data_IF_905246477694
#
_entry.id   IF_905246477694
#
_cell.length_a   1.000
_cell.length_b   1.000
_cell.length_c   1.000
_cell.angle_alpha   90.00
_cell.angle_beta   90.00
_cell.angle_gamma   90.00
#
_symmetry.space_group_name_H-M   'P 1'
#
loop_
_entity.id
_entity.type
_entity.pdbx_description
1 polymer ?
#
# COMPACT_ATOMS: atom_id res chain seq x y z
N UNK A 1 -26.88 -17.06 -2.24
CA UNK A 1 -25.62 -15.95 -2.62
C UNK A 1 -26.09 -15.11 -2.83
N UNK A 2 -26.03 -13.91 -1.69
CA UNK A 2 -26.01 -12.71 -1.98
C UNK A 2 -24.74 -11.86 -1.24
N UNK A 3 -23.95 -11.67 -1.98
CA UNK A 3 -22.71 -11.36 -1.56
C UNK A 3 -22.67 -10.01 -0.88
N UNK A 4 -22.40 -9.86 0.74
CA UNK A 4 -22.54 -8.69 1.77
C UNK A 4 -21.26 -8.34 1.11
N UNK A 5 -20.78 -7.93 0.23
CA UNK A 5 -19.85 -6.71 0.50
C UNK A 5 -20.33 -5.12 0.57
N UNK A 6 -19.26 -4.66 1.37
CA UNK A 6 -19.90 -3.04 2.16
C UNK A 6 -20.64 -3.02 4.08
N UNK A 7 -19.55 -3.91 4.43
CA UNK A 7 -19.78 -3.51 6.03
C UNK A 7 -18.89 -2.22 6.66
N UNK A 8 -18.06 -1.83 5.60
CA UNK A 8 -17.16 -0.87 5.74
C UNK A 8 -17.77 0.26 5.55
N UNK A 9 -17.99 1.31 6.98
CA UNK A 9 -18.11 2.79 6.63
C UNK A 9 -16.96 3.54 5.91
N UNK A 10 -18.13 4.56 4.98
CA UNK A 10 -17.13 5.52 4.16
C UNK A 10 -16.41 6.32 4.92
N UNK A 11 -16.86 6.56 6.38
CA UNK A 11 -16.56 7.69 7.55
C UNK A 11 -15.51 7.36 8.03
N UNK A 12 -14.41 7.71 8.55
CA UNK A 12 -13.00 7.58 8.71
C UNK A 12 -12.89 7.46 10.09
N UNK A 13 -13.75 8.66 10.84
CA UNK A 13 -13.92 8.42 12.35
C UNK A 13 -15.18 7.20 12.63
N UNK A 14 -15.84 6.22 11.78
CA UNK A 14 -16.82 5.37 11.68
C UNK A 14 -15.93 4.40 11.56
N UNK A 15 -14.72 4.24 11.00
CA UNK A 15 -13.81 3.13 11.06
C UNK A 15 -13.11 2.84 12.22
N UNK A 16 -12.70 3.68 13.00
CA UNK A 16 -11.40 3.98 13.98
C UNK A 16 -12.56 3.53 14.99
N UNK A 17 -13.79 3.77 15.37
CA UNK A 17 -15.11 3.59 16.36
C UNK A 17 -15.06 1.83 15.88
N UNK A 18 -15.01 1.51 14.79
CA UNK A 18 -16.16 0.15 14.11
C UNK A 18 -14.28 -0.91 14.32
N UNK A 19 -13.64 -0.60 14.47
CA UNK A 19 -11.83 -1.27 14.70
C UNK A 19 -12.08 -1.65 16.48
N UNK A 20 -12.35 -0.27 16.72
CA UNK A 20 -12.38 -0.70 18.31
C UNK A 20 -13.51 -1.52 19.06
N UNK A 21 -14.81 -1.48 18.64
CA UNK A 21 -15.57 -2.05 19.03
C UNK A 21 -15.52 -3.74 18.40
N UNK A 22 -14.69 -3.76 17.38
CA UNK A 22 -14.42 -5.22 16.56
C UNK A 22 -13.46 -5.96 17.99
N UNK A 23 -12.34 -4.73 18.24
CA UNK A 23 -11.12 -5.52 18.94
C UNK A 23 -12.27 -5.88 20.79
N UNK A 24 -13.02 -5.09 21.09
CA UNK A 24 -13.81 -5.42 22.04
C UNK A 24 -14.72 -6.79 22.00
N UNK A 25 -15.36 -6.45 20.74
CA UNK A 25 -16.27 -8.60 20.25
C UNK A 25 -14.79 -9.90 20.11
N UNK A 26 -13.99 -8.91 19.64
CA UNK A 26 -12.78 -10.19 19.52
C UNK A 26 -12.69 -10.78 21.07
N UNK A 27 -12.37 -9.70 21.81
CA UNK A 27 -11.83 -10.34 23.47
C UNK A 27 -13.00 -10.88 23.88
N UNK A 28 -14.42 -10.43 23.54
CA UNK A 28 -15.71 -11.50 24.31
C UNK A 28 -15.59 -12.82 23.58
N UNK A 29 -15.29 -12.92 22.34
CA UNK A 29 -15.12 -14.41 21.16
C UNK A 29 -14.27 -15.18 22.25
N UNK A 30 -13.24 -14.47 21.93
CA UNK A 30 -11.85 -15.36 23.08
C UNK A 30 -12.54 -15.61 24.25
N UNK A 31 -13.16 -14.95 25.28
CA UNK A 31 -13.44 -15.20 27.04
C UNK A 31 -14.44 -16.56 26.24
N UNK A 32 -15.44 -16.58 25.55
CA UNK A 32 -16.46 -17.12 25.39
C UNK A 32 -15.67 -19.43 24.68
N UNK A 33 -14.75 -19.08 23.76
CA UNK A 33 -14.42 -19.80 23.50
C UNK A 33 -13.88 -21.50 24.36
N UNK A 34 -13.42 -20.95 25.92
CA UNK A 34 -13.57 -22.28 27.03
C UNK A 34 -14.85 -23.01 27.05
N UNK A 35 -15.97 -21.92 27.36
CA UNK A 35 -17.66 -22.00 27.66
C UNK A 35 -17.30 -23.53 26.69
N UNK A 36 -17.75 -22.88 25.15
CA UNK A 36 -17.81 -24.20 23.88
C UNK A 36 -16.65 -25.03 23.59
N UNK A 37 -15.88 -25.35 24.34
CA UNK A 37 -15.14 -26.50 24.07
C UNK A 37 -15.54 -27.34 25.68
N UNK A 38 -15.79 -26.49 26.60
CA UNK A 38 -16.38 -27.41 27.81
C UNK A 38 -18.07 -28.08 27.30
N UNK A 39 -18.36 -27.49 27.15
CA UNK A 39 -20.00 -27.52 26.69
C UNK A 39 -20.21 -29.02 25.72
N UNK A 40 -19.48 -29.00 24.30
CA UNK A 40 -19.16 -29.48 23.63
C UNK A 40 -18.39 -31.08 24.43
N UNK A 41 -17.12 -30.96 25.16
CA UNK A 41 -16.50 -32.15 25.73
C UNK A 41 -17.42 -32.60 26.27
N UNK A 42 -18.13 -32.22 27.47
CA UNK A 42 -19.19 -32.41 28.54
C UNK A 42 -20.58 -33.29 27.70
N UNK A 43 -20.84 -32.62 26.59
CA UNK A 43 -22.09 -32.87 25.41
C UNK A 43 -21.75 -34.48 24.99
N UNK A 44 -20.66 -34.74 24.39
CA UNK A 44 -20.13 -35.36 23.85
C UNK A 44 -20.63 -37.06 24.46
N UNK A 45 -20.38 -37.23 25.34
CA UNK A 45 -20.23 -37.98 26.88
C UNK A 45 -21.77 -38.45 26.64
N UNK A 46 -22.70 -38.18 26.04
CA UNK A 46 -24.11 -38.10 26.34
C UNK A 46 -24.55 -38.95 24.84
N UNK A 47 -23.87 -37.82 23.56
CA UNK A 47 -24.28 -38.15 22.27
C UNK A 47 -24.74 -39.88 21.74
N UNK A 48 -23.51 -40.64 22.21
CA UNK A 48 -24.03 -42.12 22.39
C UNK A 48 -24.75 -42.64 22.29
N UNK A 49 -26.06 -42.65 23.57
CA UNK A 49 -27.01 -42.96 23.88
C UNK A 49 -28.53 -43.01 23.66
N UNK A 50 -28.82 -44.57 22.84
CA UNK A 50 -30.43 -44.17 22.07
C UNK A 50 -31.07 -43.80 22.51
N UNK A 51 -31.03 -42.88 23.34
CA UNK A 51 -32.00 -42.14 24.35
C UNK A 51 -32.74 -40.97 23.70
N UNK A 52 -34.29 -40.78 23.84
CA UNK A 52 -34.91 -39.43 22.80
C UNK A 52 -34.34 -38.02 23.87
N UNK A 53 -33.59 -38.22 25.06
CA UNK A 53 -32.98 -37.28 25.57
C UNK A 53 -31.80 -36.86 24.75
N UNK A 54 -30.49 -37.66 25.01
CA UNK A 54 -29.63 -37.50 24.10
C UNK A 54 -29.76 -37.32 22.66
N UNK A 55 -30.82 -37.79 21.81
CA UNK A 55 -31.12 -36.82 20.45
C UNK A 55 -31.44 -35.57 20.56
N UNK A 56 -31.83 -34.99 21.63
CA UNK A 56 -32.49 -33.77 21.88
C UNK A 56 -31.22 -32.96 22.26
N UNK A 57 -30.50 -33.14 23.08
CA UNK A 57 -28.87 -32.84 23.61
C UNK A 57 -28.56 -32.66 21.74
N UNK A 58 -28.15 -33.43 21.63
CA UNK A 58 -27.53 -33.52 20.09
C UNK A 58 -27.60 -32.45 19.34
N UNK A 59 -29.11 -32.15 19.17
CA UNK A 59 -29.14 -31.19 18.31
C UNK A 59 -29.59 -29.76 18.99
N UNK A 60 -29.36 -29.64 19.79
CA UNK A 60 -29.25 -28.54 20.70
C UNK A 60 -27.39 -28.01 20.85
N UNK A 61 -26.60 -29.00 20.82
CA UNK A 61 -25.00 -29.02 20.56
C UNK A 61 -24.64 -28.55 19.10
N UNK A 62 -25.42 -29.10 18.21
CA UNK A 62 -25.39 -29.24 16.80
C UNK A 62 -25.74 -27.86 16.65
N UNK A 63 -27.02 -26.87 16.84
CA UNK A 63 -27.51 -25.74 16.77
C UNK A 63 -26.43 -24.58 17.59
N UNK A 64 -25.86 -25.27 18.63
CA UNK A 64 -24.95 -24.16 19.57
C UNK A 64 -23.92 -23.97 18.68
N UNK A 65 -23.17 -24.89 18.23
CA UNK A 65 -21.74 -25.47 17.15
C UNK A 65 -22.03 -24.40 15.96
N UNK A 66 -22.86 -24.26 15.38
CA UNK A 66 -23.73 -23.39 14.13
C UNK A 66 -23.58 -22.28 14.42
N UNK A 67 -24.21 -21.79 15.49
CA UNK A 67 -23.64 -19.97 15.69
C UNK A 67 -22.67 -19.67 15.68
N UNK A 68 -21.57 -20.94 16.66
CA UNK A 68 -20.32 -20.36 16.91
C UNK A 68 -19.69 -20.44 15.97
N UNK A 69 -19.53 -21.23 14.96
CA UNK A 69 -19.32 -21.08 13.78
C UNK A 69 -19.90 -19.95 13.03
N UNK A 70 -20.67 -19.27 12.93
CA UNK A 70 -20.81 -18.14 12.06
C UNK A 70 -20.31 -16.59 12.73
N UNK A 71 -20.10 -17.05 14.24
CA UNK A 71 -20.06 -15.85 14.65
C UNK A 71 -18.02 -15.84 14.50
N UNK A 72 -17.39 -16.89 14.20
CA UNK A 72 -16.32 -17.18 14.09
C UNK A 72 -16.23 -16.58 12.45
N UNK A 73 -16.75 -17.34 11.79
CA UNK A 73 -16.47 -16.68 10.15
C UNK A 73 -17.05 -15.09 9.90
N UNK A 74 -18.32 -14.66 10.35
CA UNK A 74 -18.33 -13.18 10.81
C UNK A 74 -16.75 -12.75 11.46
N UNK A 75 -16.42 -12.85 12.18
CA UNK A 75 -14.98 -11.92 13.13
C UNK A 75 -14.11 -12.53 11.90
N UNK A 76 -13.88 -13.21 11.37
CA UNK A 76 -12.82 -13.55 10.12
C UNK A 76 -12.93 -12.61 9.18
N UNK A 77 -14.39 -12.26 8.93
CA UNK A 77 -14.24 -11.61 7.23
C UNK A 77 -14.35 -9.66 7.95
N UNK A 78 -14.75 -9.92 8.97
CA UNK A 78 -14.48 -8.27 9.39
C UNK A 78 -12.91 -8.17 9.56
N UNK A 79 -12.21 -8.85 10.07
CA UNK A 79 -10.84 -9.29 10.35
C UNK A 79 -9.96 -8.57 9.12
N UNK A 80 -10.46 -9.28 8.26
CA UNK A 80 -9.44 -9.27 6.55
C UNK A 80 -10.34 -7.90 5.99
N UNK A 81 -11.50 -7.19 6.30
CA UNK A 81 -12.09 -6.17 5.84
C UNK A 81 -11.41 -4.74 6.20
N UNK A 82 -10.89 -4.91 7.79
CA UNK A 82 -9.81 -3.53 8.27
C UNK A 82 -8.48 -4.06 8.19
N UNK A 83 -7.99 -5.29 8.00
CA UNK A 83 -6.47 -5.54 7.61
C UNK A 83 -6.07 -4.89 6.17
N UNK A 84 -7.01 -4.96 5.20
CA UNK A 84 -6.67 -5.25 3.72
C UNK A 84 -6.26 -3.63 3.40
N UNK A 85 -6.90 -2.48 4.21
CA UNK A 85 -6.44 -0.95 3.62
C UNK A 85 -5.16 -1.00 4.07
N UNK A 86 -4.79 -1.86 5.48
CA UNK A 86 -3.41 -1.24 6.02
C UNK A 86 -2.42 -1.85 5.12
N UNK A 87 -2.51 -3.34 4.35
CA UNK A 87 -1.97 -3.76 3.05
C UNK A 87 -1.91 -2.73 2.43
N UNK A 88 -2.44 -2.41 1.87
CA UNK A 88 -2.64 -1.40 0.64
C UNK A 88 -1.97 -0.48 0.53
N UNK A 89 -1.69 0.59 1.95
CA UNK A 89 -0.84 1.45 2.41
C UNK A 89 0.31 1.05 2.64
N UNK A 90 0.91 -0.31 3.24
CA UNK A 90 2.06 -0.54 3.16
C UNK A 90 2.76 -0.88 1.60
N UNK A 91 2.38 -1.77 0.71
CA UNK A 91 2.07 -1.49 -0.52
C UNK A 91 2.81 -0.17 -1.24
N UNK A 92 1.51 0.96 -1.07
CA UNK A 92 2.30 1.83 -1.17
C UNK A 92 3.49 2.94 -0.68
N UNK A 93 3.69 2.83 0.33
CA UNK A 93 4.75 2.81 0.95
C UNK A 93 6.18 2.54 0.39
N UNK A 94 6.25 1.28 0.55
CA UNK A 94 7.06 0.54 -0.24
C UNK A 94 7.40 0.80 -1.97
N UNK A 95 6.21 1.09 -2.57
CA UNK A 95 6.30 2.17 -3.86
C UNK A 95 7.00 3.23 -3.81
N UNK A 96 6.86 3.91 -2.68
CA UNK A 96 7.06 5.32 -2.82
C UNK A 96 9.07 5.57 -1.97
N UNK A 97 9.55 4.48 -1.41
CA UNK A 97 10.60 4.13 -1.26
C UNK A 97 11.14 3.62 -2.30
N UNK A 98 11.30 2.80 -3.13
CA UNK A 98 11.36 2.21 -4.32
C UNK A 98 11.45 3.98 -5.42
N UNK A 99 11.06 4.41 -5.42
CA UNK A 99 10.90 5.88 -6.51
C UNK A 99 11.87 6.45 -5.64
N UNK A 100 12.08 6.39 -4.40
CA UNK A 100 12.96 7.28 -3.93
C UNK A 100 14.33 7.09 -4.53
N UNK A 101 14.92 5.40 -3.59
CA UNK A 101 16.49 4.78 -4.50
C UNK A 101 16.24 5.19 -5.92
N UNK A 102 15.39 5.12 -6.59
CA UNK A 102 15.34 5.70 -7.63
C UNK A 102 15.89 6.81 -8.18
N UNK A 103 15.06 7.78 -7.54
CA UNK A 103 15.57 9.59 -7.73
C UNK A 103 17.05 9.57 -7.61
N UNK A 104 17.32 8.64 -6.27
CA UNK A 104 18.53 8.82 -5.65
C UNK A 104 20.05 8.47 -6.59
N UNK A 105 19.20 7.34 -7.39
CA UNK A 105 20.07 6.83 -8.75
C UNK A 105 20.09 7.99 -9.87
N UNK A 106 18.92 8.51 -10.50
CA UNK A 106 19.40 9.34 -11.30
C UNK A 106 19.86 10.76 -11.31
N UNK A 107 19.64 11.38 -9.69
CA UNK A 107 20.82 12.23 -9.28
C UNK A 107 22.15 12.14 -9.21
N UNK A 108 22.41 10.84 -8.81
CA UNK A 108 24.10 10.09 -8.94
C UNK A 108 23.87 10.17 -10.66
N UNK A 109 23.65 9.85 -11.51
CA UNK A 109 24.10 9.35 -12.42
C UNK A 109 24.05 11.02 -13.28
N UNK A 110 23.48 12.24 -12.87
CA UNK A 110 23.33 13.13 -13.59
C UNK A 110 24.93 14.09 -13.33
N UNK A 111 24.84 13.79 -11.56
CA UNK A 111 26.11 14.25 -11.03
C UNK A 111 27.66 13.45 -12.28
N UNK A 112 27.68 12.24 -11.90
CA UNK A 112 28.98 11.74 -13.05
C UNK A 112 28.73 12.80 -14.22
N UNK A 113 27.60 13.28 -14.59
CA UNK A 113 27.82 13.85 -16.06
C UNK A 113 28.62 15.59 -16.10
N UNK A 114 28.30 15.89 -14.98
CA UNK A 114 28.65 17.16 -13.87
C UNK A 114 30.56 17.66 -14.00
N UNK A 115 31.09 18.31 -14.52
CA UNK A 115 30.58 19.50 -15.08
C UNK A 115 30.89 19.42 -16.56
N UNK A 116 29.26 19.42 -16.95
CA UNK A 116 29.58 19.88 -18.63
C UNK A 116 30.84 20.51 -19.25
N UNK A 117 31.80 20.13 -19.72
CA UNK A 117 32.71 21.02 -20.27
C UNK A 117 32.63 20.65 -22.12
N UNK A 118 32.18 21.93 -21.95
CA UNK A 118 31.59 22.60 -23.61
C UNK A 118 32.99 22.11 -24.02
N UNK A 119 34.49 22.99 -24.14
CA UNK A 119 35.57 22.54 -24.59
C UNK A 119 36.39 21.36 -24.61
N UNK A 120 35.65 20.21 -24.48
CA UNK A 120 35.89 18.75 -24.54
C UNK A 120 35.52 18.80 -26.06
N UNK A 121 36.12 17.25 -26.41
CA UNK A 121 36.04 16.95 -27.81
C UNK A 121 34.89 16.63 -27.96
N UNK A 122 34.50 16.74 -29.43
CA UNK A 122 33.04 16.20 -30.20
C UNK A 122 32.70 14.57 -29.37
N UNK A 123 33.70 14.06 -29.13
CA UNK A 123 33.53 12.33 -29.07
C UNK A 123 32.58 12.07 -27.53
N UNK A 124 33.20 13.24 -26.53
CA UNK A 124 32.82 13.23 -25.20
C UNK A 124 31.95 14.03 -25.39
N UNK A 125 31.26 14.77 -25.72
CA UNK A 125 30.23 16.20 -25.92
C UNK A 125 28.85 14.89 -25.93
N UNK A 126 29.29 13.94 -27.38
CA UNK A 126 28.05 13.05 -28.23
C UNK A 126 27.84 12.17 -26.82
N UNK A 127 28.99 11.41 -25.85
CA UNK A 127 28.69 10.50 -24.95
C UNK A 127 27.92 11.04 -23.82
N UNK A 128 28.04 12.56 -23.44
CA UNK A 128 27.03 13.19 -22.36
C UNK A 128 26.02 13.33 -22.66
N UNK A 129 25.78 14.10 -24.40
CA UNK A 129 24.51 13.92 -24.65
C UNK A 129 23.55 12.84 -24.69
N UNK A 130 24.08 12.25 -25.17
CA UNK A 130 23.17 10.43 -25.38
C UNK A 130 22.86 10.37 -23.65
N UNK A 131 23.94 9.93 -22.64
CA UNK A 131 23.50 9.98 -21.56
C UNK A 131 22.36 10.63 -21.25
N UNK A 132 22.50 11.92 -21.26
CA UNK A 132 21.15 12.94 -20.45
C UNK A 132 20.29 12.72 -21.03
N UNK A 133 20.36 12.49 -22.42
CA UNK A 133 18.89 12.49 -23.27
C UNK A 133 18.22 10.77 -22.72
N UNK A 134 18.60 9.78 -21.91
CA UNK A 134 18.73 8.77 -21.54
C UNK A 134 18.02 8.83 -20.34
N UNK A 135 18.74 9.86 -19.33
CA UNK A 135 18.38 9.48 -18.30
C UNK A 135 16.75 10.69 -18.35
N UNK A 136 16.89 11.81 -19.48
CA UNK A 136 15.57 12.37 -19.66
C UNK A 136 14.05 11.75 -19.96
N UNK A 137 14.84 11.19 -20.68
CA UNK A 137 13.13 10.11 -21.02
C UNK A 137 13.02 8.83 -20.17
N UNK A 138 14.38 8.86 -19.18
CA UNK A 138 13.47 7.86 -17.91
C UNK A 138 12.93 8.37 -17.29
N UNK A 139 13.08 9.89 -16.67
CA UNK A 139 12.49 10.70 -16.10
C UNK A 139 10.86 11.11 -16.55
N UNK A 140 10.57 11.30 -17.15
CA UNK A 140 9.51 11.26 -18.18
C UNK A 140 8.39 10.21 -18.15
N UNK A 141 9.52 9.41 -18.64
CA UNK A 141 8.48 7.66 -18.48
C UNK A 141 7.80 7.61 -17.23
N UNK A 142 8.57 8.10 -15.90
CA UNK A 142 7.92 7.75 -14.63
C UNK A 142 6.96 9.05 -14.16
N UNK A 143 6.66 9.63 -15.15
CA UNK A 143 5.86 11.39 -14.52
C UNK A 143 4.67 10.96 -14.23
N UNK A 144 3.93 9.95 -15.18
CA UNK A 144 2.59 9.52 -14.85
C UNK A 144 2.81 8.87 -13.50
N UNK A 145 3.19 7.68 -13.27
CA UNK A 145 3.10 6.81 -12.15
C UNK A 145 3.65 7.80 -10.86
N UNK A 146 4.31 8.84 -10.60
CA UNK A 146 4.73 9.45 -9.62
C UNK A 146 3.43 10.53 -9.43
N UNK A 147 2.82 11.05 -10.49
CA UNK A 147 1.55 11.93 -10.31
C UNK A 147 0.32 10.83 -9.77
N UNK A 148 0.17 9.62 -10.24
CA UNK A 148 -0.66 8.63 -9.83
C UNK A 148 -0.51 8.18 -8.19
N UNK A 149 0.54 8.07 -7.87
CA UNK A 149 1.14 7.92 -6.72
C UNK A 149 0.63 9.25 -5.67
N UNK A 150 1.09 10.00 -5.85
CA UNK A 150 1.09 11.36 -5.21
C UNK A 150 -0.95 11.68 -5.39
N UNK A 151 -1.47 11.81 -5.72
CA UNK A 151 -3.03 11.62 -6.06
C UNK A 151 -3.64 10.89 -4.91
N UNK A 152 -3.05 9.18 -4.69
CA UNK A 152 -3.54 8.42 -4.10
C UNK A 152 -2.85 8.72 -2.81
N UNK A 153 -1.86 9.19 -2.11
CA UNK A 153 -1.96 9.69 -1.03
C UNK A 153 -2.45 11.00 -1.09
N UNK A 154 -2.66 12.16 -1.73
CA UNK A 154 -3.37 12.91 -1.42
C UNK A 154 -5.29 12.65 -0.74
N UNK A 155 -5.13 11.36 -1.74
CA UNK A 155 -7.05 10.81 -1.44
C UNK A 155 -7.06 10.12 0.26
N UNK A 156 -5.90 9.50 0.26
CA UNK A 156 -6.02 8.56 1.50
C UNK A 156 -5.48 9.90 2.68
N UNK A 157 -4.97 11.01 2.22
CA UNK A 157 -5.16 11.69 3.68
C UNK A 157 -5.94 12.70 3.96
N UNK A 158 -7.19 12.72 3.15
CA UNK A 158 -8.75 13.42 3.39
C UNK A 158 -9.42 12.34 3.86
N UNK A 159 -9.02 10.85 3.97
CA UNK A 159 -9.60 10.12 4.32
C UNK A 159 -9.53 9.04 5.76
N UNK A 160 -8.13 9.43 6.03
CA UNK A 160 -7.28 8.76 7.28
C UNK A 160 -6.68 9.83 8.08
N UNK A 161 -7.07 9.97 9.44
CA UNK A 161 -6.33 10.78 10.34
C UNK A 161 -5.39 9.98 10.88
N UNK A 162 -4.32 9.80 10.41
CA UNK A 162 -2.97 9.04 10.71
C UNK A 162 -1.73 9.55 10.43
N UNK A 163 -0.66 9.96 11.55
CA UNK A 163 0.14 10.85 11.54
C UNK A 163 1.24 10.11 10.36
N UNK A 164 1.09 8.77 10.23
CA UNK A 164 2.00 7.72 9.05
C UNK A 164 1.43 7.93 8.00
N UNK A 165 0.41 8.67 7.49
CA UNK A 165 -0.47 9.21 6.10
C UNK A 165 0.34 10.43 6.09
N UNK A 166 0.55 11.51 6.65
CA UNK A 166 1.42 12.62 6.46
C UNK A 166 2.79 12.40 6.29
N UNK A 167 3.40 11.49 6.22
CA UNK A 167 4.34 10.38 6.14
C UNK A 167 4.53 10.00 4.49
N UNK A 168 3.96 9.14 3.83
CA UNK A 168 3.81 9.18 2.63
C UNK A 168 3.52 9.55 1.92
N UNK A 169 2.52 11.10 2.01
CA UNK A 169 2.66 12.41 0.85
C UNK A 169 4.15 13.07 1.03
N UNK A 170 4.45 13.29 2.73
CA UNK A 170 5.44 14.30 2.28
C UNK A 170 6.65 13.32 1.71
N UNK A 171 6.87 11.58 2.03
CA UNK A 171 7.70 11.37 0.89
C UNK A 171 7.61 11.53 -0.43
N UNK A 172 6.42 10.92 -1.45
CA UNK A 172 5.98 11.39 -2.22
C UNK A 172 6.08 12.74 -3.52
N UNK A 173 5.69 13.66 -2.21
CA UNK A 173 5.86 15.64 -2.84
C UNK A 173 7.54 15.44 -2.96
N UNK A 174 8.34 14.81 -2.05
CA UNK A 174 9.55 14.91 -2.28
C UNK A 174 10.47 14.52 -3.58
N UNK A 175 9.79 13.22 -3.57
CA UNK A 175 10.25 12.68 -5.01
C UNK A 175 9.95 13.20 -6.30
N UNK A 176 8.89 13.50 -6.31
CA UNK A 176 7.97 14.62 -7.38
C UNK A 176 8.80 15.78 -7.60
N UNK A 177 8.97 16.77 -6.46
CA UNK A 177 9.94 17.67 -6.29
C UNK A 177 11.34 17.66 -6.89
N UNK A 178 11.91 16.64 -6.80
CA UNK A 178 13.52 16.18 -6.89
C UNK A 178 13.31 15.88 -8.50
N UNK A 179 12.61 15.22 -9.13
CA UNK A 179 12.46 14.63 -10.39
C UNK A 179 12.12 15.66 -11.21
N UNK A 180 10.77 16.95 -11.21
CA UNK A 180 11.06 17.85 -11.69
C UNK A 180 11.60 18.48 -12.00
N UNK A 181 12.77 18.72 -10.93
CA UNK A 181 14.13 19.67 -10.66
C UNK A 181 15.30 18.87 -11.38
N UNK A 182 15.37 17.58 -11.51
CA UNK A 182 16.19 17.03 -12.31
C UNK A 182 15.83 16.82 -14.06
N UNK A 183 14.44 16.92 -14.03
CA UNK A 183 13.91 16.96 -15.73
C UNK A 183 14.51 18.68 -15.97
N UNK A 184 14.54 19.54 -15.32
CA UNK A 184 14.59 20.76 -15.75
C UNK A 184 16.27 20.67 -16.43
N UNK A 185 16.99 20.51 -14.75
CA UNK A 185 18.85 20.25 -15.34
C UNK A 185 18.83 19.27 -16.56
N UNK A 186 18.38 18.51 -16.45
CA UNK A 186 18.75 17.39 -17.80
C UNK A 186 18.50 18.18 -19.41
N UNK A 187 17.41 18.67 -18.86
CA UNK A 187 17.05 19.33 -20.49
C UNK A 187 17.70 20.74 -20.26
N UNK A 188 18.02 21.40 -19.76
CA UNK A 188 18.82 22.70 -19.62
C UNK A 188 20.42 22.26 -20.10
N UNK A 189 20.90 20.75 -19.70
CA UNK A 189 21.91 20.38 -20.22
C UNK A 189 21.97 19.51 -21.59
N UNK A 190 21.10 19.17 -21.78
CA UNK A 190 20.68 18.65 -23.26
C UNK A 190 20.59 20.10 -24.22
N UNK A 191 20.27 20.94 -24.19
CA UNK A 191 19.64 22.27 -24.90
C UNK A 191 21.52 22.78 -25.20
N UNK A 192 22.15 23.00 -24.01
CA UNK A 192 23.45 23.27 -24.06
C UNK A 192 24.64 22.85 -24.61
N UNK A 193 24.57 21.19 -24.50
CA UNK A 193 25.36 20.24 -25.29
C UNK A 193 24.98 20.16 -27.04
N UNK A 194 23.49 20.38 -27.43
CA UNK A 194 22.91 20.39 -28.65
C UNK A 194 23.64 21.98 -29.40
N UNK A 195 23.08 23.24 -28.49
CA UNK A 195 24.01 24.40 -29.45
C UNK A 195 25.74 23.98 -29.39
N UNK A 196 26.28 23.55 -28.93
CA UNK A 196 27.37 23.64 -28.59
C UNK A 196 27.83 22.53 -29.91
N UNK A 197 26.95 21.04 -30.37
CA UNK A 197 27.28 20.03 -31.50
C UNK A 197 27.27 21.16 -32.55
N UNK A 198 25.94 21.40 -32.69
CA UNK A 198 25.43 22.53 -34.02
C UNK A 198 26.36 23.47 -34.63
N UNK A 199 26.59 24.05 -33.19
CA UNK A 199 28.11 25.30 -33.60
C UNK A 199 29.44 24.91 -33.97
N UNK A 200 29.91 23.39 -33.78
CA UNK A 200 31.12 23.02 -34.13
C UNK A 200 30.80 22.02 -35.49
N UNK A 201 29.70 22.08 -36.09
CA UNK A 201 29.51 21.43 -37.49
C UNK A 201 29.56 22.30 -38.84
N UNK A 202 29.75 23.57 -38.15
CA UNK A 202 29.55 24.53 -39.33
C UNK A 202 31.18 24.91 -39.51
#
# INVERSE_FOLDING_TARGET
IQSAHNYLPSDDSDLDLMAREYKNFLEQVESKKPNVLSINMRGEKYIGTKSARARQLGGKLQNMNRRWELILSWVAEVQRDLQMPQIEYQELLLTIDDYHLWVENIETKIRHCEPINLSANESALWEKYSRLGELHADIIHNEEKVLELKETADWLLRNTDGSEMSTARDKIYIVHKRMQSLQHLASAYITSLENKLLTSSR
#
